data_IF_620335362934
#
_entry.id   IF_620335362934
#
_cell.length_a   1.000
_cell.length_b   1.000
_cell.length_c   1.000
_cell.angle_alpha   90.00
_cell.angle_beta   90.00
_cell.angle_gamma   90.00
#
_symmetry.space_group_name_H-M   'P 1'
#
loop_
_entity.id
_entity.type
_entity.pdbx_description
1 polymer ?
#
# COMPACT_ATOMS: atom_id res chain seq x y z
N UNK A 1 10.01 -20.21 -18.19
CA UNK A 1 10.76 -19.04 -17.72
C UNK A 1 10.29 -18.38 -16.77
N UNK A 2 10.37 -19.05 -15.30
CA UNK A 2 10.13 -18.19 -14.15
C UNK A 2 11.00 -16.77 -14.53
N UNK A 3 9.71 -15.39 -14.46
CA UNK A 3 10.02 -14.16 -14.39
C UNK A 3 10.90 -13.63 -12.86
N UNK A 4 12.05 -13.68 -12.37
CA UNK A 4 12.48 -13.31 -11.28
C UNK A 4 11.24 -12.60 -11.25
N UNK A 5 11.17 -12.75 -9.51
CA UNK A 5 10.66 -11.73 -9.13
C UNK A 5 10.63 -10.55 -8.56
N UNK A 6 9.81 -9.64 -9.35
CA UNK A 6 10.19 -8.04 -9.32
C UNK A 6 10.57 -7.69 -7.50
N UNK A 7 11.42 -7.03 -6.92
CA UNK A 7 12.27 -6.40 -6.02
C UNK A 7 12.63 -5.32 -6.04
N UNK A 8 12.22 -4.73 -4.65
CA UNK A 8 13.01 -3.35 -4.87
C UNK A 8 14.60 -3.22 -4.53
N UNK A 9 15.40 -2.44 -5.55
CA UNK A 9 16.51 -2.62 -5.86
C UNK A 9 17.54 -2.39 -4.42
N UNK A 10 16.96 -1.24 -4.05
CA UNK A 10 17.91 -0.94 -2.27
C UNK A 10 16.18 -0.60 -0.96
N UNK A 11 16.87 -0.45 -0.32
CA UNK A 11 15.92 0.45 0.79
C UNK A 11 15.46 1.75 0.50
N UNK A 12 16.29 2.65 0.10
CA UNK A 12 15.94 4.31 -0.18
C UNK A 12 14.46 3.75 -1.53
N UNK A 13 14.41 2.73 -2.34
CA UNK A 13 14.03 2.72 -3.78
C UNK A 13 12.07 1.91 -3.15
N UNK A 14 12.76 1.02 -1.92
CA UNK A 14 11.21 0.42 -1.26
C UNK A 14 10.36 1.90 -0.71
N UNK A 15 11.64 2.59 0.35
CA UNK A 15 10.91 3.57 1.25
C UNK A 15 10.30 4.60 -0.08
N UNK A 16 10.61 4.79 -0.96
CA UNK A 16 10.42 5.97 -2.60
C UNK A 16 8.81 5.12 -2.81
N UNK A 17 8.61 3.68 -2.62
CA UNK A 17 7.88 3.41 -3.30
C UNK A 17 6.60 3.55 -2.64
N UNK A 18 6.86 3.01 -1.17
CA UNK A 18 5.85 2.80 0.02
C UNK A 18 5.27 4.64 0.25
N UNK A 19 6.35 5.45 0.06
CA UNK A 19 5.97 6.96 0.26
C UNK A 19 4.94 7.53 -0.41
N UNK A 20 4.88 7.20 -1.81
CA UNK A 20 4.11 7.42 -3.49
C UNK A 20 2.76 6.39 -2.99
N UNK A 21 2.72 5.42 -2.27
CA UNK A 21 1.80 4.88 -1.68
C UNK A 21 0.81 5.75 -0.84
N UNK A 22 1.90 6.41 0.15
CA UNK A 22 0.71 6.87 0.92
C UNK A 22 0.53 8.33 0.01
N UNK A 23 1.20 8.72 -0.49
CA UNK A 23 0.72 10.33 -1.42
C UNK A 23 -0.37 9.97 -1.56
N UNK A 24 -0.60 9.02 -2.41
CA UNK A 24 -1.93 8.42 -3.33
C UNK A 24 -2.76 8.26 -1.98
N UNK A 25 -2.46 7.35 -1.51
CA UNK A 25 -3.61 7.01 -0.25
C UNK A 25 -3.92 8.12 0.06
N UNK A 26 -3.20 9.12 0.46
CA UNK A 26 -3.52 10.80 0.98
C UNK A 26 -4.73 11.13 -0.08
N UNK A 27 -4.30 11.65 -1.21
CA UNK A 27 -5.11 11.89 -2.08
C UNK A 27 -6.15 11.50 -2.83
N UNK A 28 -6.38 10.19 -2.29
CA UNK A 28 -7.61 9.51 -2.93
C UNK A 28 -8.44 9.45 -0.90
N UNK A 29 -7.92 9.77 0.21
CA UNK A 29 -8.67 9.82 1.40
C UNK A 29 -10.21 9.81 1.35
N UNK A 30 -10.65 11.27 0.71
CA UNK A 30 -11.56 10.94 0.83
C UNK A 30 -12.60 10.68 0.22
N UNK A 31 -12.34 10.12 -0.87
CA UNK A 31 -13.15 8.92 -2.03
C UNK A 31 -13.06 7.71 -1.35
N UNK A 32 -11.97 7.42 -0.44
CA UNK A 32 -11.95 5.91 0.23
C UNK A 32 -12.83 5.76 1.49
N UNK A 33 -12.47 6.90 2.26
CA UNK A 33 -13.58 7.47 3.48
C UNK A 33 -15.10 7.59 3.55
N UNK A 34 -15.22 8.26 1.95
CA UNK A 34 -16.88 8.18 1.56
C UNK A 34 -17.33 6.34 1.60
N UNK A 35 -16.39 6.35 0.67
CA UNK A 35 -16.71 4.66 0.40
C UNK A 35 -17.10 3.70 1.24
N UNK A 36 -15.89 3.66 2.72
CA UNK A 36 -16.26 3.30 3.90
C UNK A 36 -17.46 3.61 4.70
N UNK A 37 -18.18 4.53 4.96
CA UNK A 37 -19.10 5.28 4.77
C UNK A 37 -20.59 5.07 4.19
N UNK A 38 -20.03 4.96 3.44
CA UNK A 38 -21.30 4.31 2.34
C UNK A 38 -21.19 2.50 2.35
N UNK A 39 -20.31 2.05 2.75
CA UNK A 39 -20.32 0.81 2.90
C UNK A 39 -21.56 0.47 4.48
N UNK A 40 -21.27 1.54 5.22
CA UNK A 40 -21.65 1.44 6.66
C UNK A 40 -21.31 0.31 7.75
N UNK A 41 -22.00 -0.71 8.37
CA UNK A 41 -21.00 -1.88 8.74
C UNK A 41 -21.37 -3.02 8.28
N UNK A 42 -21.07 -2.93 6.87
CA UNK A 42 -21.11 -4.18 6.21
C UNK A 42 -19.43 -4.49 5.60
N UNK A 43 -19.18 -5.56 6.44
CA UNK A 43 -18.05 -6.07 6.14
C UNK A 43 -17.79 -6.10 4.42
N UNK A 44 -18.83 -6.94 4.03
CA UNK A 44 -18.94 -7.28 2.32
C UNK A 44 -19.15 -6.16 1.79
N UNK A 45 -19.46 -5.31 1.58
CA UNK A 45 -19.70 -4.14 0.62
C UNK A 45 -18.38 -3.53 1.41
N UNK A 46 -17.83 -3.05 2.55
CA UNK A 46 -16.86 -2.51 2.41
C UNK A 46 -15.35 -3.80 1.52
N UNK A 47 -15.50 -4.53 1.88
CA UNK A 47 -14.26 -5.63 0.67
C UNK A 47 -14.37 -5.39 -0.41
N UNK A 48 -16.28 -4.91 -0.93
CA UNK A 48 -16.26 -5.20 -2.78
C UNK A 48 -15.97 -3.25 -3.02
N UNK A 49 -16.03 -2.59 -2.00
CA UNK A 49 -16.09 -1.10 -2.44
C UNK A 49 -14.61 -0.59 -2.12
N UNK A 50 -13.88 -0.94 -0.66
CA UNK A 50 -12.77 -0.26 -0.39
C UNK A 50 -11.77 -1.42 -0.70
N UNK A 51 -11.71 -2.11 -1.26
CA UNK A 51 -10.88 -3.07 -0.90
C UNK A 51 -9.90 -2.70 -2.88
N UNK A 52 -11.15 -2.98 -4.13
CA UNK A 52 -10.66 -2.72 -5.09
C UNK A 52 -10.10 -1.08 -4.92
N UNK A 53 -10.80 -0.15 -4.53
CA UNK A 53 -10.01 1.37 -4.66
C UNK A 53 -8.91 1.44 -4.00
N UNK A 54 -8.36 0.33 -3.08
CA UNK A 54 -7.50 0.84 -2.54
C UNK A 54 -6.09 -0.25 -3.47
N UNK A 55 -6.58 -1.28 -3.31
CA UNK A 55 -5.52 -1.91 -4.74
C UNK A 55 -5.27 -1.24 -6.09
N UNK A 56 -6.17 -0.18 -6.45
CA UNK A 56 -5.82 0.71 -7.88
C UNK A 56 -5.01 1.52 -7.08
N UNK A 57 -5.07 2.19 -6.32
CA UNK A 57 -4.48 3.18 -5.40
C UNK A 57 -3.02 2.50 -5.33
N UNK A 58 -3.04 1.25 -5.10
CA UNK A 58 -1.71 0.72 -4.82
C UNK A 58 -0.88 0.35 -6.43
N UNK A 59 -1.57 0.19 -7.09
CA UNK A 59 -1.12 -0.40 -8.49
C UNK A 59 -0.28 0.48 -9.35
N UNK A 60 -1.03 1.43 -8.87
CA UNK A 60 -0.22 3.16 -9.64
C UNK A 60 1.64 2.82 -9.52
N UNK A 61 1.53 3.26 -8.48
CA UNK A 61 3.10 3.08 -7.92
C UNK A 61 3.69 1.84 -8.22
N UNK A 62 3.41 1.07 -7.74
CA UNK A 62 3.95 -0.08 -7.75
C UNK A 62 4.14 -0.42 -9.86
N UNK A 63 3.22 -0.37 -10.56
CA UNK A 63 3.88 -0.34 -11.89
C UNK A 63 4.41 0.39 -12.44
N UNK A 64 4.94 1.67 -11.64
CA UNK A 64 6.15 2.58 -11.85
C UNK A 64 7.34 2.10 -11.57
N UNK A 65 7.84 0.95 -10.87
CA UNK A 65 8.54 -0.09 -9.83
C UNK A 65 8.72 -1.34 -11.29
N UNK A 66 8.01 -1.42 -11.64
CA UNK A 66 8.20 -2.18 -12.55
C UNK A 66 7.20 -3.55 -12.18
N UNK A 67 6.62 -3.45 -11.06
CA UNK A 67 5.47 -4.49 -11.17
C UNK A 67 4.30 -4.56 -12.14
N UNK A 68 3.68 -5.41 -12.11
CA UNK A 68 2.68 -6.06 -12.93
C UNK A 68 1.44 -5.32 -12.27
N UNK A 69 0.45 -5.02 -13.53
CA UNK A 69 -1.01 -4.17 -13.00
C UNK A 69 -1.69 -5.25 -12.25
N UNK A 70 -2.46 -4.86 -11.37
CA UNK A 70 -3.37 -5.73 -10.84
C UNK A 70 -3.20 -6.47 -9.36
N UNK A 71 -4.04 -7.44 -9.02
CA UNK A 71 -3.64 -8.21 -7.91
C UNK A 71 -2.79 -9.24 -7.79
N UNK A 72 -1.91 -9.64 -8.99
CA UNK A 72 -0.62 -10.48 -8.51
C UNK A 72 0.50 -9.19 -8.49
N UNK A 73 0.42 -8.08 -9.45
CA UNK A 73 1.84 -7.12 -8.91
C UNK A 73 1.26 -6.31 -7.17
N UNK A 74 0.45 -6.41 -7.00
CA UNK A 74 -0.11 -5.98 -5.61
C UNK A 74 1.04 -7.01 -4.79
N UNK A 75 0.50 -8.32 -5.26
CA UNK A 75 0.83 -9.29 -4.06
C UNK A 75 2.37 -9.12 -4.37
N UNK A 76 3.21 -8.97 -5.23
CA UNK A 76 4.30 -9.17 -5.58
C UNK A 76 4.96 -7.85 -5.00
N UNK A 77 4.75 -6.51 -5.08
CA UNK A 77 4.99 -5.42 -4.46
C UNK A 77 5.16 -5.54 -3.20
N UNK A 78 4.01 -6.22 -2.08
CA UNK A 78 3.96 -6.56 -0.46
C UNK A 78 5.14 -7.59 -0.34
N UNK A 79 5.02 -9.30 -1.48
CA UNK A 79 6.25 -9.40 -1.06
C UNK A 79 8.05 -8.45 -1.10
N UNK A 80 8.41 -8.05 -2.52
CA UNK A 80 9.23 -7.06 -2.20
C UNK A 80 8.89 -5.98 -0.75
N UNK A 81 8.53 -5.54 -0.39
CA UNK A 81 8.32 -4.86 0.64
C UNK A 81 9.06 -5.68 2.18
N UNK A 82 8.16 -7.02 2.25
CA UNK A 82 8.48 -7.64 2.97
C UNK A 82 10.24 -8.67 2.80
N UNK A 83 10.88 -8.14 1.62
CA UNK A 83 11.68 -8.90 1.42
C UNK A 83 12.48 -7.22 1.73
N UNK A 84 12.51 -5.63 1.44
CA UNK A 84 13.26 -4.69 1.67
C UNK A 84 13.19 -4.38 3.20
N UNK A 85 12.35 -5.12 4.03
CA UNK A 85 12.27 -5.42 5.15
C UNK A 85 13.68 -5.66 6.28
N UNK A 86 14.35 -6.98 5.21
CA UNK A 86 15.37 -7.43 5.96
C UNK A 86 16.57 -6.76 5.53
N UNK A 87 16.59 -5.49 4.75
CA UNK A 87 17.76 -4.90 4.69
C UNK A 87 17.66 -3.48 5.96
N UNK A 88 18.93 -3.64 6.15
CA UNK A 88 19.36 -2.53 7.90
C UNK A 88 18.36 -1.31 7.54
N UNK A 89 17.28 -1.10 8.15
CA UNK A 89 16.64 -0.05 8.15
C UNK A 89 14.99 -0.52 7.84
N UNK A 90 14.92 -1.21 7.57
CA UNK A 90 13.83 -1.90 6.97
C UNK A 90 12.44 -1.77 7.77
N UNK A 91 12.44 -1.44 9.10
CA UNK A 91 11.56 -2.20 10.12
C UNK A 91 10.66 -1.32 9.94
N UNK A 92 10.77 0.12 9.11
CA UNK A 92 9.67 1.40 8.51
C UNK A 92 8.43 0.78 7.90
N UNK A 93 9.17 -0.02 6.65
CA UNK A 93 8.01 -0.21 5.88
C UNK A 93 7.14 -1.85 6.14
N UNK A 94 7.58 -2.33 7.45
CA UNK A 94 6.70 -3.43 7.50
C UNK A 94 5.52 -2.02 8.52
N UNK A 95 5.83 -1.33 9.32
CA UNK A 95 4.96 -0.48 9.86
C UNK A 95 3.67 -0.08 8.80
N UNK A 96 4.64 0.47 7.62
CA UNK A 96 3.65 1.08 6.28
C UNK A 96 2.92 -0.25 5.73
N UNK A 97 3.02 -1.32 5.20
CA UNK A 97 2.62 -2.30 5.00
C UNK A 97 1.27 -3.15 6.22
N UNK A 98 1.56 -2.95 7.23
CA UNK A 98 0.87 -3.11 8.30
C UNK A 98 -0.48 -2.32 7.92
N UNK A 99 -0.36 -0.54 7.81
CA UNK A 99 -1.28 0.11 7.63
C UNK A 99 -2.24 -0.42 6.73
N UNK A 100 -1.25 -0.69 5.61
CA UNK A 100 -2.06 -0.95 4.43
C UNK A 100 -2.78 -2.06 3.91
N UNK A 101 -2.28 -3.14 4.74
CA UNK A 101 -2.93 -4.47 5.10
C UNK A 101 -4.51 -3.95 5.92
N UNK A 102 -4.28 -3.26 7.13
CA UNK A 102 -5.46 -2.06 7.73
C UNK A 102 -6.49 -1.85 6.74
N UNK A 103 -5.60 -1.44 5.78
CA UNK A 103 -6.91 -0.56 4.90
C UNK A 103 -7.46 -1.22 4.04
N UNK A 104 -6.64 -2.76 3.40
CA UNK A 104 -7.32 -3.83 2.40
C UNK A 104 -8.38 -4.62 3.75
N UNK A 105 -8.07 -4.41 4.95
CA UNK A 105 -9.43 -4.94 6.33
C UNK A 105 -11.07 -3.88 5.92
N UNK A 106 -10.82 -2.89 5.45
CA UNK A 106 -11.77 -1.81 5.67
C UNK A 106 -11.60 -0.89 6.87
N UNK A 107 -10.75 -0.96 7.47
CA UNK A 107 -10.06 0.05 8.22
C UNK A 107 -8.90 0.89 7.67
N UNK A 108 -9.44 1.93 7.12
CA UNK A 108 -8.26 2.84 6.62
C UNK A 108 -7.59 3.67 7.89
N UNK A 109 -6.57 3.77 7.86
CA UNK A 109 -5.46 4.67 8.59
C UNK A 109 -6.10 6.20 8.36
N UNK A 110 -6.01 6.43 9.97
CA UNK A 110 -6.28 7.91 9.82
C UNK A 110 -5.10 9.09 9.25
N UNK A 111 -5.31 10.43 9.02
CA UNK A 111 -4.54 11.29 8.02
C UNK A 111 -3.23 11.55 9.05
N UNK A 112 -3.38 11.36 10.39
CA UNK A 112 -2.24 11.48 11.50
C UNK A 112 -1.33 10.23 11.15
N UNK A 113 -1.71 8.81 11.00
CA UNK A 113 -0.88 7.69 11.11
C UNK A 113 -0.02 7.39 9.17
N UNK A 114 -1.14 8.15 8.67
CA UNK A 114 -0.66 8.56 7.18
C UNK A 114 0.56 9.14 7.30
N UNK A 115 0.34 10.56 7.62
CA UNK A 115 1.26 11.73 7.58
C UNK A 115 2.93 11.43 8.29
N UNK A 116 2.69 10.48 9.70
CA UNK A 116 3.50 10.40 10.53
C UNK A 116 4.14 8.58 10.08
N UNK A 117 3.93 8.27 9.15
CA UNK A 117 4.75 7.07 8.17
C UNK A 117 4.96 7.68 6.97
N UNK A 118 4.69 8.53 6.65
CA UNK A 118 5.44 9.74 5.63
C UNK A 118 6.25 9.66 6.08
N UNK A 119 6.54 10.67 7.30
CA UNK A 119 7.40 11.87 8.01
C UNK A 119 8.77 10.46 8.00
N UNK A 120 8.20 9.09 8.62
CA UNK A 120 9.25 7.75 8.77
C UNK A 120 10.08 7.43 7.54
N UNK A 121 9.07 7.03 6.45
CA UNK A 121 9.14 6.63 5.37
C UNK A 121 10.55 8.02 4.57
N UNK A 122 10.35 9.47 4.50
CA UNK A 122 10.91 10.77 4.31
C UNK A 122 12.40 10.31 4.76
#
# INVERSE_FOLDING_TARGET
MAAAPVTFKDLAEAKKAMLEVFEKLEADQEMIKTSIAEAGDDIQKKMMTVIPLLQKTLAGPLEAYGFPPGGPGIMQGVAAFQQAEKLEGGGVLVEGMGMLKSGMMGIFPPAEAIAAMKAKLA
#
